data_IF_700867180184
#
_entry.id   IF_700867180184
#
_cell.length_a   1.000
_cell.length_b   1.000
_cell.length_c   1.000
_cell.angle_alpha   90.00
_cell.angle_beta   90.00
_cell.angle_gamma   90.00
#
_symmetry.space_group_name_H-M   'P 1'
#
loop_
_entity.id
_entity.type
_entity.pdbx_description
1 polymer ?
#
# COMPACT_ATOMS: atom_id res chain seq x y z
N UNK A 1 -34.90 -25.49 -5.33
CA UNK A 1 -34.31 -24.39 -5.32
C UNK A 1 -32.66 -24.35 -5.80
N UNK A 2 -32.68 -23.69 -6.59
CA UNK A 2 -31.41 -23.89 -7.48
C UNK A 2 -30.23 -22.67 -6.69
N UNK A 3 -28.56 -23.19 -6.53
CA UNK A 3 -27.88 -22.82 -5.71
C UNK A 3 -27.33 -21.68 -6.43
N UNK A 4 -26.90 -20.32 -5.77
CA UNK A 4 -27.28 -19.10 -6.48
C UNK A 4 -25.74 -18.84 -5.93
N UNK A 5 -24.66 -19.79 -7.06
CA UNK A 5 -23.13 -19.29 -7.31
C UNK A 5 -23.42 -18.32 -7.46
N UNK A 6 -22.30 -17.97 -6.18
CA UNK A 6 -21.65 -16.36 -6.16
C UNK A 6 -20.41 -16.81 -7.01
N UNK A 7 -21.15 -15.96 -8.42
CA UNK A 7 -19.71 -15.98 -9.17
C UNK A 7 -18.85 -15.37 -8.81
N UNK A 8 -17.71 -15.78 -7.77
CA UNK A 8 -16.40 -15.15 -7.83
C UNK A 8 -15.76 -14.57 -8.66
N UNK A 9 -16.13 -13.48 -9.25
CA UNK A 9 -15.58 -12.92 -10.67
C UNK A 9 -14.22 -12.10 -9.71
N UNK A 10 -12.89 -13.04 -9.38
CA UNK A 10 -11.83 -12.80 -9.45
C UNK A 10 -11.11 -11.64 -10.56
N UNK A 11 -11.57 -10.19 -10.86
CA UNK A 11 -10.93 -9.46 -11.74
C UNK A 11 -9.62 -10.47 -12.40
N UNK A 12 -9.32 -10.40 -13.80
CA UNK A 12 -8.03 -10.83 -13.74
C UNK A 12 -7.28 -9.18 -14.26
N UNK A 13 -7.17 -8.73 -12.88
CA UNK A 13 -6.20 -7.16 -12.62
C UNK A 13 -4.65 -7.91 -13.60
N UNK A 14 -4.31 -7.55 -14.31
CA UNK A 14 -3.03 -7.51 -14.98
C UNK A 14 -2.17 -6.92 -13.46
N UNK A 15 -0.96 -7.77 -13.27
CA UNK A 15 0.21 -7.38 -12.59
C UNK A 15 0.25 -5.66 -12.28
N UNK A 16 0.82 -5.37 -13.65
CA UNK A 16 1.04 -4.05 -13.38
C UNK A 16 -0.63 -2.98 -12.33
N UNK A 17 -1.68 -3.36 -12.49
CA UNK A 17 -2.52 -2.70 -11.59
C UNK A 17 -2.80 -3.07 -10.29
N UNK A 18 -2.28 -4.72 -9.93
CA UNK A 18 -2.13 -4.98 -8.74
C UNK A 18 -0.93 -4.13 -8.06
N UNK A 19 0.44 -3.98 -8.64
CA UNK A 19 1.44 -3.16 -8.07
C UNK A 19 0.60 -1.75 -7.70
N UNK A 20 0.02 -1.44 -8.71
CA UNK A 20 -0.47 0.33 -8.67
C UNK A 20 -1.60 0.47 -7.68
N UNK A 21 -2.72 -0.73 -7.81
CA UNK A 21 -3.02 -0.91 -6.26
C UNK A 21 -2.38 -0.53 -4.77
N UNK A 22 -1.53 -1.47 -4.90
CA UNK A 22 -0.61 -1.33 -3.28
C UNK A 22 0.18 -0.11 -3.23
N UNK A 23 0.40 -0.06 -4.26
CA UNK A 23 0.88 1.47 -4.15
C UNK A 23 0.28 2.71 -3.59
N UNK A 24 -0.50 2.51 -3.95
CA UNK A 24 -2.02 3.67 -3.90
C UNK A 24 -2.39 3.14 -2.14
N UNK A 25 -2.63 2.19 -2.04
CA UNK A 25 -2.87 1.91 -0.64
C UNK A 25 -1.71 1.87 0.35
N UNK A 26 -0.13 1.38 0.00
CA UNK A 26 0.73 2.13 0.97
C UNK A 26 1.13 3.48 0.90
N UNK A 27 0.59 4.33 0.08
CA UNK A 27 0.38 5.89 -0.17
C UNK A 27 -0.54 6.42 0.89
N UNK A 28 -1.86 5.89 0.71
CA UNK A 28 -3.01 6.31 1.67
C UNK A 28 -2.25 5.72 3.44
N UNK A 29 -1.84 4.57 3.47
CA UNK A 29 -1.42 4.11 4.86
C UNK A 29 -0.24 5.22 5.28
N UNK A 30 0.70 5.51 4.28
CA UNK A 30 1.53 6.73 4.80
C UNK A 30 1.54 8.38 5.29
N UNK A 31 0.41 8.56 4.24
CA UNK A 31 -0.55 9.92 4.67
C UNK A 31 -1.17 9.95 5.93
N UNK A 32 -2.27 8.67 6.66
CA UNK A 32 -2.75 8.67 7.39
C UNK A 32 -1.89 8.50 8.81
N UNK A 33 -0.30 7.68 8.65
CA UNK A 33 0.74 7.90 9.65
C UNK A 33 1.17 9.22 9.72
N UNK A 34 1.40 9.67 8.88
CA UNK A 34 1.82 11.39 8.97
C UNK A 34 0.72 12.05 9.59
N UNK A 35 -0.33 12.06 9.31
CA UNK A 35 -1.56 12.71 9.97
C UNK A 35 -1.18 12.27 11.52
N UNK A 36 -1.48 11.26 11.75
CA UNK A 36 -1.36 10.61 13.34
C UNK A 36 0.05 11.41 13.68
N UNK A 37 1.35 11.23 13.05
CA UNK A 37 2.60 11.85 13.96
C UNK A 37 2.30 13.21 14.29
N UNK A 38 1.39 14.25 13.42
CA UNK A 38 1.31 15.09 13.85
C UNK A 38 0.22 15.65 15.22
N UNK A 39 -0.40 14.84 15.03
CA UNK A 39 -1.21 14.64 16.69
C UNK A 39 0.00 13.64 17.71
N UNK A 40 0.64 13.20 17.95
CA UNK A 40 1.15 12.22 18.33
C UNK A 40 1.98 13.25 19.52
N UNK A 41 1.76 13.34 20.43
CA UNK A 41 2.25 13.73 21.71
C UNK A 41 2.82 13.10 23.00
N UNK A 42 3.02 11.85 22.82
CA UNK A 42 3.92 11.09 23.28
C UNK A 42 5.40 10.11 22.18
N UNK A 43 6.31 10.58 22.79
CA UNK A 43 7.56 10.58 22.51
C UNK A 43 7.85 9.15 21.91
N UNK A 44 7.53 8.14 22.57
CA UNK A 44 7.69 6.75 22.09
C UNK A 44 7.33 6.15 21.33
N UNK A 45 5.59 6.65 21.19
CA UNK A 45 4.86 6.29 20.17
C UNK A 45 5.63 6.93 18.94
N UNK A 46 5.80 8.14 18.77
CA UNK A 46 6.72 9.13 18.04
C UNK A 46 7.27 8.76 17.15
N UNK A 47 8.87 7.76 17.84
CA UNK A 47 9.49 7.03 17.97
C UNK A 47 8.96 5.71 16.35
N UNK A 48 7.93 5.26 16.62
CA UNK A 48 7.57 3.95 16.37
C UNK A 48 6.57 4.45 14.82
N UNK A 49 5.87 5.69 14.92
CA UNK A 49 5.72 6.60 13.91
C UNK A 49 6.48 6.85 12.64
N UNK A 50 7.63 7.04 13.19
CA UNK A 50 9.30 7.58 12.23
C UNK A 50 9.42 6.15 11.40
N UNK A 51 9.33 5.24 12.29
CA UNK A 51 9.97 4.12 11.95
C UNK A 51 9.00 3.33 10.63
N UNK A 52 7.96 3.32 11.22
CA UNK A 52 6.44 3.57 10.33
C UNK A 52 6.50 3.57 8.95
N UNK A 53 6.43 4.94 9.41
CA UNK A 53 7.02 6.35 8.07
C UNK A 53 8.09 5.55 7.16
N UNK A 54 8.82 5.82 7.24
CA UNK A 54 10.18 5.18 7.00
C UNK A 54 9.83 3.74 5.96
N UNK A 55 9.81 2.43 6.60
CA UNK A 55 9.47 1.33 6.14
C UNK A 55 7.97 1.46 5.54
N UNK A 56 7.21 2.89 5.36
CA UNK A 56 6.13 2.62 4.34
C UNK A 56 6.63 3.58 2.84
N UNK A 57 7.85 4.28 3.08
CA UNK A 57 8.31 4.77 2.04
C UNK A 57 9.26 3.86 1.46
N UNK A 58 10.09 2.82 1.86
CA UNK A 58 10.81 2.15 1.18
C UNK A 58 10.16 1.00 0.44
N UNK A 59 8.98 0.69 1.29
CA UNK A 59 8.31 -0.52 0.17
C UNK A 59 7.23 0.02 -1.33
N UNK A 60 6.94 2.23 -0.71
CA UNK A 60 6.83 2.70 -2.76
C UNK A 60 7.60 2.70 -3.11
N UNK A 61 8.82 2.95 -2.89
CA UNK A 61 10.14 2.81 -3.80
C UNK A 61 10.29 1.30 -4.50
N UNK A 62 10.39 0.67 -3.87
CA UNK A 62 10.30 -1.06 -4.26
C UNK A 62 9.84 -0.93 -5.04
N UNK A 63 8.30 -0.91 -4.70
CA UNK A 63 6.84 -1.40 -5.64
C UNK A 63 7.21 -0.45 -6.77
N UNK A 64 7.67 0.69 -7.06
CA UNK A 64 7.88 1.53 -8.57
C UNK A 64 9.34 1.49 -9.18
N UNK A 65 10.41 0.33 -8.21
CA UNK A 65 11.38 -0.50 -9.22
C UNK A 65 10.96 -1.42 -9.56
N UNK A 66 10.01 -2.22 -9.14
CA UNK A 66 9.47 -2.96 -9.65
C UNK A 66 8.37 -3.17 -11.03
N UNK A 67 7.69 -1.73 -10.56
CA UNK A 67 6.81 -0.88 -12.47
C UNK A 67 7.53 -1.20 -13.60
N UNK A 68 8.76 -0.20 -12.84
CA UNK A 68 9.89 0.23 -14.08
C UNK A 68 10.04 -1.28 -14.73
N UNK A 69 11.06 -1.73 -13.71
CA UNK A 69 11.83 -3.26 -14.49
C UNK A 69 10.97 -4.11 -15.10
N UNK A 70 8.95 -3.83 -15.12
CA UNK A 70 8.40 -4.54 -15.46
C UNK A 70 7.74 -3.80 -17.26
N UNK A 71 7.90 -2.48 -17.21
CA UNK A 71 7.58 -1.32 -18.13
C UNK A 71 8.69 -1.61 -19.18
N UNK A 72 10.13 -2.14 -18.48
CA UNK A 72 11.33 -2.14 -19.63
C UNK A 72 11.67 -3.28 -20.29
N UNK A 73 10.10 -4.27 -19.96
CA UNK A 73 10.35 -5.88 -20.70
C UNK A 73 9.25 -5.92 -21.59
#
# INVERSE_FOLDING_TARGET
MGLRFFSREKDCKSRFEEIRDEMNATRREWERTKEQLDHLTDPDLVDSAIYRLNSLEKRCVFLMKELKAKEAK
#
